data_IF_803886333626
#
_entry.id   IF_803886333626
#
_cell.length_a   1.000
_cell.length_b   1.000
_cell.length_c   1.000
_cell.angle_alpha   90.00
_cell.angle_beta   90.00
_cell.angle_gamma   90.00
#
_symmetry.space_group_name_H-M   'P 1'
#
loop_
_entity.id
_entity.type
_entity.pdbx_description
1 polymer ?
#
# COMPACT_ATOMS: atom_id res chain seq x y z
N UNK A 1 9.03 -18.12 -1.29
CA UNK A 1 9.53 -17.71 0.52
C UNK A 1 8.85 -16.30 0.98
N UNK A 2 8.02 -16.70 1.99
CA UNK A 2 7.71 -15.62 2.64
C UNK A 2 7.95 -15.84 4.35
N UNK A 3 8.63 -14.27 4.67
CA UNK A 3 8.86 -13.68 5.91
C UNK A 3 8.49 -12.83 6.65
N UNK A 4 7.66 -13.25 8.02
CA UNK A 4 6.95 -12.93 8.96
C UNK A 4 7.76 -12.90 10.02
N UNK A 5 8.01 -10.80 10.01
CA UNK A 5 8.46 -10.85 11.76
C UNK A 5 7.56 -9.89 12.35
N UNK A 6 7.61 -10.02 13.36
CA UNK A 6 6.02 -8.96 14.34
C UNK A 6 7.25 -8.98 15.57
N UNK A 7 7.32 -7.77 16.13
CA UNK A 7 7.83 -7.25 17.15
C UNK A 7 7.28 -5.83 17.25
N UNK A 8 7.30 -5.35 18.23
CA UNK A 8 6.62 -3.91 19.21
C UNK A 8 7.97 -2.79 18.91
N UNK A 9 9.28 -3.13 19.09
CA UNK A 9 10.02 -2.02 19.47
C UNK A 9 11.42 -3.37 18.67
N UNK A 10 11.55 -3.02 17.36
CA UNK A 10 12.61 -3.67 16.52
C UNK A 10 13.85 -2.66 16.36
N UNK A 11 15.42 -2.69 16.94
CA UNK A 11 16.10 -1.72 16.59
C UNK A 11 16.73 -2.01 15.42
N UNK A 12 17.07 -0.56 14.58
CA UNK A 12 17.38 -0.18 13.31
C UNK A 12 18.69 -1.31 12.87
N UNK A 13 19.50 -1.08 13.83
CA UNK A 13 20.71 -2.02 13.71
C UNK A 13 20.26 -3.70 12.96
N UNK A 14 19.23 -4.15 13.63
CA UNK A 14 18.27 -5.51 13.52
C UNK A 14 17.49 -5.69 12.27
N UNK A 15 17.10 -4.31 12.31
CA UNK A 15 16.02 -4.12 10.83
C UNK A 15 17.83 -4.05 9.39
N UNK A 16 18.56 -3.50 9.80
CA UNK A 16 19.41 -3.23 8.70
C UNK A 16 20.04 -4.62 8.44
N UNK A 17 19.98 -5.73 9.80
CA UNK A 17 20.81 -6.99 9.53
C UNK A 17 19.84 -8.08 9.00
N UNK A 18 18.90 -7.72 8.90
CA UNK A 18 17.77 -8.30 8.19
C UNK A 18 17.50 -8.19 6.38
N UNK A 19 17.71 -7.03 6.21
CA UNK A 19 17.36 -6.65 4.91
C UNK A 19 19.12 -6.91 4.40
N UNK A 20 19.81 -7.30 4.52
CA UNK A 20 21.43 -7.22 4.34
C UNK A 20 20.99 -9.11 3.62
N UNK A 21 20.27 -9.82 4.68
CA UNK A 21 20.10 -11.92 4.19
C UNK A 21 19.72 -11.87 3.10
N UNK A 22 19.93 -13.21 2.51
CA UNK A 22 19.73 -13.43 1.61
C UNK A 22 18.30 -14.00 1.19
N UNK A 23 17.83 -14.43 2.27
CA UNK A 23 16.38 -14.59 2.27
C UNK A 23 15.75 -13.50 2.19
N UNK A 24 15.91 -12.77 2.96
CA UNK A 24 15.12 -11.01 2.68
C UNK A 24 15.34 -10.93 1.21
N UNK A 25 16.57 -11.02 0.75
CA UNK A 25 16.63 -10.30 -1.38
C UNK A 25 15.90 -11.30 -1.65
N UNK A 26 15.13 -12.35 -1.67
CA UNK A 26 14.66 -13.49 -2.03
C UNK A 26 12.90 -13.74 -2.23
N UNK A 27 12.41 -12.79 -0.85
CA UNK A 27 11.21 -12.92 -0.42
C UNK A 27 10.64 -12.16 -1.22
N UNK A 28 9.42 -13.14 -0.85
CA UNK A 28 8.24 -12.22 -2.20
C UNK A 28 6.98 -11.45 -0.91
N UNK A 29 7.48 -11.54 0.36
CA UNK A 29 6.18 -11.66 1.10
C UNK A 29 6.83 -10.93 2.41
N UNK A 30 7.04 -9.86 2.95
CA UNK A 30 7.38 -9.35 4.28
C UNK A 30 6.53 -9.03 5.20
N UNK A 31 6.26 -9.01 6.28
CA UNK A 31 5.47 -8.08 7.19
C UNK A 31 6.46 -7.48 8.14
N UNK A 32 7.20 -6.59 8.82
CA UNK A 32 7.90 -6.20 9.81
C UNK A 32 6.79 -4.44 10.50
N UNK A 33 6.94 -4.69 11.75
CA UNK A 33 6.54 -3.79 12.44
C UNK A 33 7.18 -2.35 13.47
N UNK A 34 8.32 -2.32 12.63
CA UNK A 34 9.48 -1.64 13.97
C UNK A 34 9.15 -0.16 14.12
N UNK A 35 8.78 0.26 14.93
CA UNK A 35 9.17 1.67 15.58
C UNK A 35 9.77 2.61 15.19
N UNK A 36 10.68 2.41 14.26
CA UNK A 36 11.54 3.00 13.30
C UNK A 36 12.02 3.33 12.09
N UNK A 37 12.24 4.44 11.36
CA UNK A 37 11.99 5.02 10.14
C UNK A 37 12.79 4.31 9.32
N UNK A 38 12.22 3.23 8.44
CA UNK A 38 13.39 2.43 7.48
C UNK A 38 12.87 2.88 6.01
N UNK A 39 14.08 3.56 5.10
CA UNK A 39 13.54 3.74 4.05
C UNK A 39 13.12 2.90 3.11
N UNK A 40 11.94 3.47 2.70
CA UNK A 40 11.35 2.57 2.04
C UNK A 40 11.39 1.51 0.68
N UNK A 41 13.02 2.18 0.25
CA UNK A 41 13.45 1.18 -1.07
C UNK A 41 14.23 -0.03 -0.67
N UNK A 42 14.15 -0.30 0.57
CA UNK A 42 14.06 -1.47 0.85
C UNK A 42 12.92 -2.87 0.92
N UNK A 43 11.67 -1.98 0.17
CA UNK A 43 10.61 -3.29 -0.05
C UNK A 43 10.21 -2.88 -1.37
N UNK A 44 10.76 -2.02 -2.35
CA UNK A 44 10.70 -2.29 -3.27
C UNK A 44 10.35 -3.00 -4.16
N UNK A 45 11.47 -4.43 -3.88
CA UNK A 45 11.62 -5.63 -4.64
C UNK A 45 10.33 -6.35 -4.29
N UNK A 46 9.71 -5.95 -3.32
CA UNK A 46 8.29 -6.58 -2.94
C UNK A 46 6.87 -6.79 -3.45
N UNK A 47 6.19 -7.89 -4.14
CA UNK A 47 5.15 -7.73 -4.09
C UNK A 47 4.17 -7.49 -3.29
N UNK A 48 4.54 -8.32 -1.81
CA UNK A 48 4.01 -7.61 -0.86
C UNK A 48 4.35 -7.23 0.24
N UNK A 49 3.75 -6.26 0.95
CA UNK A 49 4.60 -5.75 2.60
C UNK A 49 3.61 -5.14 2.91
N UNK A 50 4.07 -5.22 4.89
CA UNK A 50 3.05 -4.16 5.63
C UNK A 50 4.57 -3.75 6.44
N UNK A 51 4.35 -2.47 6.57
CA UNK A 51 5.36 -1.64 7.84
C UNK A 51 4.58 -0.71 8.23
N UNK A 52 4.77 -0.56 9.33
CA UNK A 52 4.41 0.78 10.05
C UNK A 52 5.78 1.77 10.77
N UNK A 53 5.23 3.29 10.20
CA UNK A 53 6.00 4.29 10.34
C UNK A 53 5.97 5.41 10.93
N UNK A 54 6.95 6.35 11.87
CA UNK A 54 6.30 7.17 13.14
C UNK A 54 5.63 8.20 11.86
N UNK A 55 5.89 8.64 10.74
CA UNK A 55 5.44 9.56 9.73
C UNK A 55 5.25 9.00 8.37
N UNK A 56 4.70 9.00 7.43
CA UNK A 56 4.19 8.70 6.32
C UNK A 56 5.04 10.03 5.36
N UNK A 57 5.98 9.57 4.45
CA UNK A 57 6.20 11.09 3.40
C UNK A 57 5.68 11.02 2.08
N UNK A 58 4.87 11.75 1.33
CA UNK A 58 4.39 11.74 0.11
C UNK A 58 5.51 11.04 -0.74
N UNK A 59 6.85 11.52 -0.93
CA UNK A 59 7.97 11.08 -1.61
C UNK A 59 8.14 9.74 -1.53
N UNK A 60 8.19 8.65 -0.76
CA UNK A 60 8.60 7.86 -0.32
C UNK A 60 7.57 6.56 -0.84
N UNK A 61 5.80 7.18 -0.44
CA UNK A 61 4.21 6.62 -0.80
C UNK A 61 4.52 6.91 -2.56
N UNK A 62 5.12 7.74 -3.41
CA UNK A 62 4.96 7.75 -4.56
C UNK A 62 5.67 6.90 -5.38
N UNK A 63 7.01 6.63 -4.81
CA UNK A 63 7.80 5.80 -4.98
C UNK A 63 7.21 4.09 -5.07
N UNK A 64 6.78 3.56 -3.97
CA UNK A 64 5.71 2.64 -4.00
C UNK A 64 4.72 2.67 -4.99
N UNK A 65 3.72 3.98 -5.01
CA UNK A 65 2.98 4.16 -6.06
C UNK A 65 3.15 3.74 -7.44
N UNK A 66 4.10 4.44 -7.80
CA UNK A 66 4.71 3.95 -9.14
C UNK A 66 5.14 2.58 -9.59
N UNK A 67 5.93 1.65 -8.88
CA UNK A 67 5.45 0.44 -8.77
C UNK A 67 5.02 0.04 -9.33
N UNK A 68 3.47 0.12 -8.37
CA UNK A 68 2.26 -0.60 -8.46
C UNK A 68 1.83 -0.09 -9.84
N UNK A 69 1.86 0.93 -10.20
CA UNK A 69 1.52 1.67 -11.88
C UNK A 69 1.74 0.96 -12.58
N UNK A 70 3.50 0.86 -12.72
CA UNK A 70 4.25 0.22 -14.00
C UNK A 70 4.97 -1.19 -14.20
N UNK A 71 4.76 -1.90 -12.94
CA UNK A 71 5.18 -3.13 -13.17
C UNK A 71 4.19 -4.18 -13.04
N UNK A 72 4.87 -5.41 -14.37
CA UNK A 72 3.35 -6.39 -14.29
C UNK A 72 3.48 -7.09 -12.46
N UNK A 73 2.62 -6.81 -11.65
CA UNK A 73 2.27 -7.04 -10.49
C UNK A 73 1.17 -8.54 -10.64
N UNK A 74 1.45 -9.62 -10.06
CA UNK A 74 0.28 -10.60 -9.51
C UNK A 74 -0.94 -9.57 -8.97
N UNK A 75 -2.25 -10.34 -9.41
CA UNK A 75 -3.36 -10.34 -8.95
C UNK A 75 -2.99 -10.09 -7.40
N UNK A 76 -3.71 -9.31 -6.63
CA UNK A 76 -3.61 -9.28 -5.10
C UNK A 76 -1.96 -9.06 -4.46
N UNK A 77 -1.27 -8.35 -4.79
CA UNK A 77 -0.09 -7.60 -4.82
C UNK A 77 -0.52 -6.03 -4.05
N UNK A 78 -0.16 -5.89 -3.11
CA UNK A 78 -0.53 -5.36 -2.39
C UNK A 78 0.68 -4.45 -1.00
N UNK A 79 0.46 -3.37 -0.91
CA UNK A 79 1.25 -2.74 0.02
C UNK A 79 0.73 -1.87 1.68
N UNK A 80 0.96 -2.20 2.65
CA UNK A 80 0.19 -1.46 3.87
C UNK A 80 1.60 -0.61 4.08
N UNK A 81 1.35 0.98 4.52
CA UNK A 81 1.84 1.79 5.28
C UNK A 81 1.00 2.42 6.33
N UNK A 82 1.34 1.98 7.36
CA UNK A 82 0.75 2.66 8.93
C UNK A 82 1.59 3.67 9.13
N UNK A 83 0.90 4.81 9.60
CA UNK A 83 1.47 6.09 10.17
C UNK A 83 1.29 6.32 11.70
N UNK A 84 1.76 6.44 12.93
CA UNK A 84 2.12 7.29 13.78
C UNK A 84 1.04 8.50 13.98
N UNK A 85 2.01 9.52 13.48
CA UNK A 85 1.78 11.11 13.00
C UNK A 85 0.46 10.38 11.63
N UNK A 86 -0.61 11.37 12.21
CA UNK A 86 -1.95 11.56 11.47
C UNK A 86 -1.56 12.05 9.91
N UNK A 87 -2.39 11.24 9.31
CA UNK A 87 -2.09 11.61 7.35
C UNK A 87 -2.93 12.96 7.07
N UNK A 88 -2.50 13.96 7.11
CA UNK A 88 -3.57 15.21 6.93
C UNK A 88 -4.18 15.52 5.45
N UNK A 89 -4.73 15.99 5.09
CA UNK A 89 -4.98 16.67 3.82
C UNK A 89 -3.61 17.35 2.99
N UNK A 90 -3.05 17.97 3.87
CA UNK A 90 -1.82 18.28 3.25
C UNK A 90 -0.61 17.07 2.48
N UNK A 91 -1.08 16.19 3.50
CA UNK A 91 -0.35 14.56 2.94
C UNK A 91 -0.78 14.69 1.54
N UNK A 92 -2.44 14.27 1.53
CA UNK A 92 -3.07 13.63 0.12
C UNK A 92 -3.09 15.02 -0.81
N UNK A 93 -2.73 16.25 -0.62
CA UNK A 93 -2.51 17.40 -1.32
C UNK A 93 -0.71 16.97 -2.35
N UNK A 94 -0.27 16.93 -1.22
CA UNK A 94 1.49 16.58 -1.76
C UNK A 94 1.58 14.99 -2.15
N UNK A 95 0.30 14.31 -2.07
CA UNK A 95 1.03 13.15 -2.78
C UNK A 95 0.65 13.32 -4.14
N UNK A 96 -1.04 13.56 -4.33
CA UNK A 96 -1.32 13.86 -5.50
C UNK A 96 -0.46 14.62 -6.45
N UNK A 97 0.09 16.12 -6.09
CA UNK A 97 1.22 16.90 -6.74
C UNK A 97 2.29 16.03 -7.30
N UNK A 98 2.75 15.65 -6.19
CA UNK A 98 3.86 14.49 -6.84
C UNK A 98 3.52 13.31 -7.81
N UNK A 99 2.53 12.66 -7.49
CA UNK A 99 1.93 11.94 -8.91
C UNK A 99 1.78 12.77 -9.86
N UNK A 100 1.42 13.58 -9.97
CA UNK A 100 0.87 14.77 -11.19
C UNK A 100 -0.05 14.05 -11.98
N UNK A 101 -1.28 13.87 -10.72
CA UNK A 101 -2.47 13.26 -10.88
C UNK A 101 -3.58 14.81 -11.50
N UNK A 102 -4.13 14.65 -12.62
CA UNK A 102 -5.30 15.58 -13.12
C UNK A 102 -6.39 15.98 -11.76
N UNK A 103 -6.76 16.83 -11.80
CA UNK A 103 -7.75 17.41 -10.99
C UNK A 103 -9.06 16.24 -10.78
N UNK A 104 -9.33 15.96 -11.62
CA UNK A 104 -10.23 15.05 -11.92
C UNK A 104 -10.23 13.39 -11.54
N UNK A 105 -9.01 13.25 -11.09
CA UNK A 105 -8.75 11.83 -11.03
C UNK A 105 -8.15 11.94 -8.99
N UNK A 106 -8.40 13.11 -8.59
CA UNK A 106 -8.13 13.46 -7.41
C UNK A 106 -9.02 13.39 -6.52
N UNK A 107 -10.13 13.12 -6.84
CA UNK A 107 -11.56 12.99 -6.32
C UNK A 107 -11.80 11.20 -5.89
N UNK A 108 -11.94 11.09 -4.70
CA UNK A 108 -12.78 10.02 -4.29
C UNK A 108 -13.61 9.62 -5.05
N UNK A 109 -13.29 7.68 -5.32
CA UNK A 109 -14.39 6.75 -5.70
C UNK A 109 -15.27 6.39 -4.95
N UNK A 110 -14.56 6.28 -3.57
CA UNK A 110 -15.28 5.89 -2.21
C UNK A 110 -16.32 7.00 -1.67
N UNK A 111 -17.42 6.73 -1.37
CA UNK A 111 -18.54 7.72 -0.64
C UNK A 111 -18.19 7.74 0.77
N UNK A 112 -17.25 7.13 1.36
CA UNK A 112 -16.91 7.35 2.79
C UNK A 112 -16.15 8.11 3.31
N UNK A 113 -16.93 9.51 4.19
CA UNK A 113 -15.91 10.53 4.34
C UNK A 113 -14.24 10.45 4.81
N UNK A 114 -13.82 9.55 5.61
CA UNK A 114 -12.84 9.41 6.29
C UNK A 114 -11.77 8.31 5.58
N UNK A 115 -11.97 7.84 4.16
CA UNK A 115 -11.32 7.10 3.65
C UNK A 115 -11.12 7.53 2.18
N UNK A 116 -9.86 8.19 1.87
CA UNK A 116 -9.85 8.57 0.36
C UNK A 116 -8.96 7.47 -0.66
N UNK A 117 -10.31 6.92 -1.22
CA UNK A 117 -9.92 6.06 -2.59
C UNK A 117 -9.62 6.34 -3.73
N UNK A 118 -8.57 6.16 -4.36
CA UNK A 118 -8.08 6.69 -5.78
C UNK A 118 -8.10 5.33 -7.00
N UNK A 119 -8.27 5.26 -8.10
CA UNK A 119 -8.09 4.30 -9.14
C UNK A 119 -7.02 4.54 -9.99
N UNK A 120 -6.11 3.63 -9.75
CA UNK A 120 -5.20 3.79 -11.42
C UNK A 120 -4.74 2.46 -12.13
N UNK A 121 -4.06 2.54 -13.37
CA UNK A 121 -3.93 1.98 -14.33
C UNK A 121 -2.84 0.55 -13.87
N UNK A 122 -3.18 -0.69 -14.32
CA UNK A 122 -1.66 -1.20 -14.34
C UNK A 122 -1.30 -1.17 -15.92
N UNK A 123 0.03 -2.76 -15.46
CA UNK A 123 0.49 -2.65 -17.37
C UNK A 123 -0.66 -3.80 -17.54
N UNK A 124 -1.57 -4.33 -16.69
CA UNK A 124 -2.47 -5.33 -17.09
C UNK A 124 -3.92 -4.68 -17.61
N UNK A 125 -4.88 -4.56 -18.78
CA UNK A 125 -6.00 -4.26 -18.72
C UNK A 125 -7.30 -5.25 -17.81
N UNK A 126 -6.60 -6.11 -17.69
CA UNK A 126 -7.81 -6.95 -16.82
C UNK A 126 -7.49 -6.64 -14.96
N UNK A 127 -6.51 -6.11 -14.43
CA UNK A 127 -6.55 -5.55 -13.17
C UNK A 127 -6.29 -4.38 -13.33
N UNK A 128 -6.35 -3.43 -11.98
CA UNK A 128 -6.10 -2.55 -11.80
C UNK A 128 -5.68 -2.01 -10.42
N UNK A 129 -5.05 -0.60 -10.02
CA UNK A 129 -3.99 -0.32 -9.02
C UNK A 129 -5.41 0.22 -7.98
N UNK A 130 -5.90 0.00 -7.31
CA UNK A 130 -6.57 0.77 -5.89
C UNK A 130 -5.57 1.28 -4.94
N UNK A 131 -5.61 2.42 -4.40
CA UNK A 131 -5.20 3.22 -3.18
C UNK A 131 -6.29 4.04 -2.74
N UNK A 132 -6.15 3.20 -1.23
CA UNK A 132 -7.20 3.89 -0.06
C UNK A 132 -6.11 4.71 0.85
N UNK A 133 -6.25 5.68 1.15
CA UNK A 133 -5.60 6.72 2.26
C UNK A 133 -6.80 6.86 3.09
N UNK A 134 -6.47 6.90 4.58
CA UNK A 134 -7.22 7.22 5.57
C UNK A 134 -6.03 7.94 6.34
N UNK A 135 -6.77 8.32 7.78
CA UNK A 135 -5.89 9.01 8.63
C UNK A 135 -4.53 8.48 9.39
N UNK A 136 -4.28 6.93 9.21
CA UNK A 136 -3.94 6.66 9.94
C UNK A 136 -2.72 5.53 9.00
N UNK A 137 -3.24 5.31 7.75
CA UNK A 137 -2.94 4.13 6.86
C UNK A 137 -2.78 5.01 5.48
N UNK A 138 -1.66 4.00 4.58
CA UNK A 138 -1.95 4.04 3.31
C UNK A 138 -1.82 2.74 2.56
N UNK A 139 -3.06 2.03 1.93
CA UNK A 139 -3.15 1.07 1.48
C UNK A 139 -3.10 0.81 -0.09
N UNK A 140 -2.51 -0.19 -0.50
CA UNK A 140 -2.30 -0.58 -2.22
C UNK A 140 -2.82 -1.63 -2.38
N UNK A 141 -3.35 -1.53 -3.14
CA UNK A 141 -3.37 -3.45 -3.71
C UNK A 141 -4.27 -3.48 -5.13
N UNK A 142 -3.22 -4.84 -6.30
CA UNK A 142 -4.11 -5.22 -7.13
C UNK A 142 -4.93 -5.92 -6.92
N UNK A 143 -6.12 -5.26 -8.25
CA UNK A 143 -7.16 -6.40 -7.74
C UNK A 143 -7.73 -6.27 -9.50
N UNK A 144 -9.16 -7.49 -9.50
CA UNK A 144 -9.16 -7.80 -10.84
C UNK A 144 -10.17 -6.62 -11.01
N UNK A 145 -10.41 -6.18 -12.41
CA UNK A 145 -11.47 -5.11 -12.93
C UNK A 145 -12.81 -5.79 -12.92
N UNK A 146 -12.48 -6.92 -13.22
CA UNK A 146 -14.20 -7.48 -13.13
C UNK A 146 -14.81 -7.76 -11.33
N UNK A 147 -14.12 -7.91 -10.77
CA UNK A 147 -14.44 -8.34 -9.13
C UNK A 147 -14.94 -6.95 -8.73
N UNK A 148 -14.17 -6.05 -9.01
CA UNK A 148 -14.59 -4.45 -8.42
C UNK A 148 -15.87 -3.79 -9.52
N UNK A 149 -15.89 -4.42 -10.74
CA UNK A 149 -17.35 -3.93 -11.23
C UNK A 149 -18.58 -4.62 -10.72
N UNK A 150 -18.45 -5.97 -10.00
CA UNK A 150 -19.15 -6.47 -9.29
C UNK A 150 -19.97 -6.28 -8.20
N UNK A 151 -18.77 -5.93 -6.86
CA UNK A 151 -19.40 -4.96 -5.88
C UNK A 151 -20.02 -4.14 -5.67
N UNK A 152 -21.04 -4.88 -4.62
CA UNK A 152 -22.45 -4.44 -4.48
C UNK A 152 -22.14 -3.43 -3.20
N UNK A 153 -21.31 -2.89 -2.38
CA UNK A 153 -20.52 -2.36 -1.36
C UNK A 153 -19.61 -0.89 -2.11
N UNK A 154 -19.64 -0.21 -0.89
CA UNK A 154 -18.81 1.08 -1.24
C UNK A 154 -17.10 0.38 -1.26
N UNK A 155 -16.18 0.96 -2.08
CA UNK A 155 -15.19 0.06 -2.17
C UNK A 155 -13.81 0.49 -1.20
N UNK A 156 -14.51 1.44 0.00
CA UNK A 156 -13.69 1.38 1.15
C UNK A 156 -13.46 0.24 1.90
N UNK A 157 -15.19 0.09 1.81
CA UNK A 157 -15.76 -1.04 2.82
C UNK A 157 -14.73 -2.07 2.15
N UNK A 158 -15.04 -2.73 0.84
CA UNK A 158 -13.83 -3.74 0.31
C UNK A 158 -12.78 -3.53 1.15
N UNK A 159 -12.11 -2.54 0.53
CA UNK A 159 -10.56 -2.35 0.84
C UNK A 159 -10.31 -2.16 2.23
N UNK A 160 -11.40 -2.28 3.51
CA UNK A 160 -10.91 -2.28 4.61
C UNK A 160 -10.73 -3.96 5.28
N UNK A 161 -12.01 -4.36 4.81
CA UNK A 161 -11.84 -5.85 5.03
C UNK A 161 -10.64 -6.49 4.36
N UNK A 162 -10.21 -6.09 2.99
CA UNK A 162 -9.08 -6.82 2.80
C UNK A 162 -7.74 -6.78 3.50
N UNK A 163 -7.39 -5.17 3.76
CA UNK A 163 -6.41 -4.92 4.96
C UNK A 163 -6.44 -5.37 5.97
N UNK A 164 -7.13 -5.89 6.57
CA UNK A 164 -7.84 -6.73 7.77
C UNK A 164 -7.61 -8.36 7.69
N UNK A 165 -7.57 -9.01 6.19
CA UNK A 165 -7.19 -10.38 5.85
C UNK A 165 -8.22 -11.11 5.41
N UNK A 166 -9.66 -10.47 5.30
CA UNK A 166 -10.60 -11.21 4.78
C UNK A 166 -10.67 -11.52 3.33
N UNK A 167 -10.57 -12.90 2.99
CA UNK A 167 -10.65 -13.54 1.87
C UNK A 167 -12.20 -13.01 0.82
N UNK A 168 -11.85 -12.40 -0.43
CA UNK A 168 -12.82 -12.64 -1.28
C UNK A 168 -12.84 -13.41 -2.58
N UNK A 169 -12.17 -14.37 -2.61
CA UNK A 169 -11.61 -14.79 -3.74
C UNK A 169 -13.16 -15.89 -4.22
N UNK A 170 -14.58 -15.25 -3.48
CA UNK A 170 -15.96 -15.84 -4.12
C UNK A 170 -16.87 -14.45 -4.70
N UNK A 171 -16.26 -13.55 -4.66
CA UNK A 171 -16.62 -12.40 -5.35
C UNK A 171 -16.91 -12.56 -6.57
#
# INVERSE_FOLDING_TARGET
>A
MSIKIEGYDIEPEVVSMLVATEQFKKAKKVSIMPLVSVPIDNFLHLNTFKVKLASAKPEEVVKVVKKFQTEPLPLDSFFTIMAEREIDENFLVGLFEKMKLPEKSRYSISTHDYNHVSKHATPSSDNVFILKVDAQSIYGVIVSCDALKRLKMDVAVYLNLREFGFDFTDL
#
